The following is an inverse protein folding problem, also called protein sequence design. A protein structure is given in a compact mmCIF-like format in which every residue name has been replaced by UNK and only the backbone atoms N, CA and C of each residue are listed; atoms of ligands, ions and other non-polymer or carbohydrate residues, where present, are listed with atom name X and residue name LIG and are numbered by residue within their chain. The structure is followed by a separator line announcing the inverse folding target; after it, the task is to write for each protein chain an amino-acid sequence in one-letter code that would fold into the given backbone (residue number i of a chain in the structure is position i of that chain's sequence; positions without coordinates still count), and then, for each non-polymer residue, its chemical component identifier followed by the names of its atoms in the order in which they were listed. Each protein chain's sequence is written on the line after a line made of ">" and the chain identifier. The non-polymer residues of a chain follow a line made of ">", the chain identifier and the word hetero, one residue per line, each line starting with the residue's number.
data_IF_426017171186
#
_entry.id   IF_426017171186
#
_cell.length_a   1.000
_cell.length_b   1.000
_cell.length_c   1.000
_cell.angle_alpha   90.00
_cell.angle_beta   90.00
_cell.angle_gamma   90.00
#
_symmetry.space_group_name_H-M   'P 1'
#
loop_
_entity.id
_entity.type
_entity.pdbx_description
1 polymer ?
#
# COMPACT_ATOMS: atom_id res chain seq x y z
N UNK A 1 -23.21 11.82 -51.35
CA UNK A 1 -23.58 11.97 -50.15
C UNK A 1 -22.79 10.74 -49.76
N UNK A 2 -21.64 11.07 -49.02
CA UNK A 2 -20.83 10.06 -48.70
C UNK A 2 -21.01 9.59 -46.57
N UNK A 3 -21.60 8.54 -46.95
CA UNK A 3 -22.11 7.79 -45.59
C UNK A 3 -20.34 7.32 -45.24
N UNK A 4 -20.01 8.39 -43.61
CA UNK A 4 -18.50 7.28 -43.14
C UNK A 4 -19.32 5.86 -42.47
N UNK A 5 -19.09 4.51 -42.40
CA UNK A 5 -19.50 3.54 -41.69
C UNK A 5 -18.44 3.28 -40.47
N UNK A 6 -18.06 4.12 -39.14
CA UNK A 6 -17.44 3.75 -38.47
C UNK A 6 -17.27 2.24 -37.67
N UNK A 7 -17.28 1.56 -38.35
CA UNK A 7 -17.52 -0.13 -38.43
C UNK A 7 -16.17 -0.29 -36.87
N UNK A 8 -15.03 0.81 -36.65
CA UNK A 8 -13.96 0.23 -35.97
C UNK A 8 -14.27 1.11 -34.46
N UNK A 9 -14.97 1.73 -34.86
CA UNK A 9 -14.69 3.04 -33.52
C UNK A 9 -15.24 2.21 -32.35
N UNK A 10 -16.46 1.87 -32.41
CA UNK A 10 -17.50 0.64 -30.96
C UNK A 10 -15.80 0.17 -30.74
N UNK A 11 -15.52 -0.67 -31.34
CA UNK A 11 -14.48 -1.46 -30.75
C UNK A 11 -13.21 -1.29 -29.77
N UNK A 12 -12.89 -0.20 -30.39
CA UNK A 12 -11.93 0.92 -29.95
C UNK A 12 -12.50 1.55 -29.01
N UNK A 13 -13.33 2.30 -28.49
CA UNK A 13 -14.17 2.93 -27.27
C UNK A 13 -14.77 1.48 -26.41
N UNK A 14 -14.83 0.72 -26.79
CA UNK A 14 -14.75 -0.86 -25.78
C UNK A 14 -14.04 -1.63 -25.32
N UNK A 15 -12.41 -1.18 -26.04
CA UNK A 15 -11.26 -1.93 -25.09
C UNK A 15 -11.17 -0.39 -23.83
N UNK A 16 -10.78 0.67 -24.66
CA UNK A 16 -10.62 1.77 -23.57
C UNK A 16 -11.35 1.54 -22.16
N UNK A 17 -12.26 1.46 -22.42
CA UNK A 17 -13.37 1.16 -21.33
C UNK A 17 -12.98 -0.37 -20.66
N UNK A 18 -12.71 -1.19 -20.93
CA UNK A 18 -11.74 -2.27 -19.85
C UNK A 18 -10.45 -2.09 -20.00
N UNK A 19 -9.96 -1.05 -20.64
CA UNK A 19 -8.73 -0.48 -19.50
C UNK A 19 -9.24 0.59 -18.24
N UNK A 20 -9.67 1.19 -18.37
CA UNK A 20 -10.81 2.24 -17.35
C UNK A 20 -11.29 1.03 -16.35
N UNK A 21 -11.72 0.21 -16.60
CA UNK A 21 -12.00 -0.37 -15.39
C UNK A 21 -10.90 -0.96 -14.28
N UNK A 22 -9.74 -1.87 -15.14
CA UNK A 22 -8.33 -2.37 -14.57
C UNK A 22 -7.61 -1.48 -13.74
N UNK A 23 -7.78 0.00 -14.40
CA UNK A 23 -7.08 0.99 -13.70
C UNK A 23 -6.80 1.48 -12.13
N UNK A 24 -8.21 1.14 -11.45
CA UNK A 24 -8.66 0.97 -10.27
C UNK A 24 -7.65 -0.05 -9.73
N UNK A 25 -7.68 -1.01 -9.97
CA UNK A 25 -7.36 -2.71 -9.53
C UNK A 25 -5.83 -2.42 -9.29
N UNK A 26 -5.00 -1.66 -10.98
CA UNK A 26 -3.63 -1.82 -11.10
C UNK A 26 -3.11 -1.18 -10.53
N UNK A 27 -3.41 0.77 -9.62
CA UNK A 27 -3.36 1.46 -8.96
C UNK A 27 -2.88 0.72 -7.75
N UNK A 28 -4.40 0.23 -7.10
CA UNK A 28 -4.07 -0.35 -5.76
C UNK A 28 -3.54 -1.33 -5.48
N UNK A 29 -2.70 -2.42 -6.38
CA UNK A 29 -2.03 -3.66 -6.47
C UNK A 29 -0.47 -2.63 -6.12
N UNK A 30 -0.40 -1.32 -6.82
CA UNK A 30 0.86 -1.18 -7.16
C UNK A 30 1.11 -0.22 -6.15
N UNK A 31 0.16 0.67 -5.39
CA UNK A 31 0.78 0.72 -3.66
C UNK A 31 0.94 -0.03 -3.12
N UNK A 32 -0.10 -1.15 -2.73
CA UNK A 32 0.24 -2.26 -2.09
C UNK A 32 1.50 -2.77 -1.98
N UNK A 33 2.40 -3.09 -3.43
CA UNK A 33 3.28 -3.07 -3.44
C UNK A 33 4.93 -2.65 -2.99
N UNK A 34 4.12 -1.28 -3.76
CA UNK A 34 5.13 -0.25 -2.49
C UNK A 34 5.19 -0.13 -1.36
N UNK A 35 3.77 -0.17 -0.30
CA UNK A 35 3.70 -0.42 1.23
C UNK A 35 5.00 -1.51 1.50
N UNK A 36 4.85 -2.45 0.61
CA UNK A 36 5.30 -3.84 0.94
C UNK A 36 6.68 -4.30 1.28
N UNK A 37 6.85 -3.28 0.26
CA UNK A 37 8.82 -3.09 0.10
C UNK A 37 8.82 -2.12 1.26
N UNK A 38 8.06 -0.58 1.39
CA UNK A 38 8.71 -0.07 2.39
C UNK A 38 8.48 -0.16 3.97
N UNK A 39 7.82 -1.17 4.08
CA UNK A 39 7.37 -2.23 5.25
C UNK A 39 8.87 -3.07 5.53
N UNK A 40 9.11 -3.33 4.92
CA UNK A 40 10.41 -4.54 4.58
C UNK A 40 11.90 -3.69 5.25
N UNK A 41 11.64 -2.40 4.14
CA UNK A 41 13.08 -1.43 4.63
C UNK A 41 12.81 -1.16 5.93
N UNK A 42 11.58 -0.88 6.51
CA UNK A 42 11.35 0.03 7.81
C UNK A 42 12.07 -1.29 8.72
N UNK A 43 11.56 -2.55 9.05
CA UNK A 43 12.22 -3.37 9.62
C UNK A 43 13.50 -3.99 9.52
N UNK A 44 13.83 -3.67 8.53
CA UNK A 44 15.27 -3.80 8.27
C UNK A 44 15.82 -2.42 8.83
N UNK A 45 15.81 -1.77 8.95
CA UNK A 45 16.31 -0.16 9.94
C UNK A 45 16.08 -0.48 11.26
N UNK A 46 14.98 -0.80 11.82
CA UNK A 46 14.45 -1.20 12.90
C UNK A 46 15.72 -2.47 13.47
N UNK A 47 16.44 -3.56 12.63
CA UNK A 47 17.12 -4.21 13.06
C UNK A 47 18.45 -3.57 13.09
N UNK A 48 18.74 -2.22 12.28
CA UNK A 48 20.03 -1.65 12.35
C UNK A 48 20.41 -1.01 13.94
N UNK A 49 19.19 -0.22 13.73
CA UNK A 49 19.04 1.02 15.05
C UNK A 49 18.91 0.52 16.27
N UNK A 50 17.86 -0.52 16.29
CA UNK A 50 17.35 -0.62 17.89
C UNK A 50 18.37 -1.58 18.43
N UNK A 51 19.04 -1.85 19.73
CA UNK A 51 19.89 -2.66 20.31
C UNK A 51 18.94 -4.00 20.57
N UNK A 52 19.25 -4.96 19.98
CA UNK A 52 18.56 -6.02 20.43
C UNK A 52 16.81 -6.62 20.16
N UNK A 53 16.26 -5.95 19.01
CA UNK A 53 15.26 -5.71 18.70
C UNK A 53 14.60 -7.38 19.00
N UNK A 54 13.45 -7.25 19.56
CA UNK A 54 12.74 -8.75 19.96
C UNK A 54 11.71 -9.03 18.42
N UNK A 55 11.11 -10.21 18.33
CA UNK A 55 10.38 -10.17 16.79
C UNK A 55 9.03 -9.52 17.22
N UNK A 56 8.71 -9.64 18.93
CA UNK A 56 7.39 -8.70 19.22
C UNK A 56 7.73 -6.74 18.48
N UNK A 57 8.94 -6.49 18.81
CA UNK A 57 9.10 -5.27 18.24
C UNK A 57 9.10 -4.87 16.78
N UNK A 58 9.76 -5.74 16.16
CA UNK A 58 9.80 -6.12 14.75
C UNK A 58 8.51 -5.79 13.77
N UNK A 59 7.42 -6.59 14.50
CA UNK A 59 6.38 -6.78 13.95
C UNK A 59 5.11 -6.37 14.37
N UNK A 60 5.93 -4.83 14.66
CA UNK A 60 4.76 -4.28 15.04
C UNK A 60 4.57 -3.11 14.58
N UNK A 61 4.78 -3.06 13.33
CA UNK A 61 4.58 -2.54 11.79
C UNK A 61 3.64 -3.41 10.99
N UNK A 62 2.00 -2.73 10.67
CA UNK A 62 0.72 -2.94 10.26
C UNK A 62 0.78 -2.42 8.70
N UNK A 63 1.07 -3.44 7.80
CA UNK A 63 0.58 -2.92 6.32
C UNK A 63 -1.46 -3.07 6.53
N UNK A 64 -1.79 -1.55 6.38
CA UNK A 64 -2.82 -1.98 4.89
C UNK A 64 -2.89 -1.37 3.69
N UNK A 65 -3.13 -2.81 3.10
CA UNK A 65 -3.33 -2.54 1.86
C UNK A 65 -4.04 -1.61 0.96
N UNK A 66 -3.73 -1.15 0.13
CA UNK A 66 -4.93 0.30 -1.47
C UNK A 66 -6.17 -1.16 -1.49
N UNK A 67 -7.34 -0.44 -1.35
CA UNK A 67 -8.35 -0.86 -2.35
C UNK A 67 -8.43 -0.21 -3.10
N UNK A 68 -9.69 -1.08 -4.04
CA UNK A 68 -10.43 0.04 -5.38
C UNK A 68 -10.49 0.88 -5.88
N UNK A 69 -11.70 0.89 -4.27
CA UNK A 69 -13.15 2.35 -3.86
C UNK A 69 -11.89 3.11 -2.82
N UNK A 70 -10.49 2.71 -2.73
CA UNK A 70 -9.23 4.02 -1.45
C UNK A 70 -8.46 3.64 -2.23
N UNK A 71 -7.57 4.60 -3.33
CA UNK A 71 -6.63 4.13 -3.58
C UNK A 71 -5.33 4.80 -2.62
N UNK A 72 -5.40 4.51 -1.28
CA UNK A 72 -4.01 4.39 -0.36
C UNK A 72 -3.41 3.36 0.63
N UNK A 73 -2.52 2.68 0.36
CA UNK A 73 -1.43 2.15 1.46
C UNK A 73 -1.02 2.79 2.39
N UNK A 74 -0.58 1.59 3.35
CA UNK A 74 -0.03 2.59 4.59
C UNK A 74 0.39 1.68 5.54
N UNK A 75 1.68 2.15 6.05
CA UNK A 75 2.80 0.71 7.18
C UNK A 75 2.05 1.88 8.06
N UNK A 76 1.87 1.37 9.10
CA UNK A 76 1.39 1.85 10.38
C UNK A 76 2.10 1.43 11.60
N UNK A 77 2.29 2.07 12.49
CA UNK A 77 2.60 1.45 14.08
C UNK A 77 1.34 0.52 14.93
N UNK A 78 1.16 -0.64 15.37
CA UNK A 78 -0.14 -1.50 16.04
C UNK A 78 0.14 -0.48 17.38
N UNK A 79 -0.98 -0.12 17.79
CA UNK A 79 -1.30 1.04 18.78
C UNK A 79 -2.12 -0.36 20.25
N UNK A 80 -2.33 0.32 21.49
CA UNK A 80 -2.79 0.32 22.68
C UNK A 80 -3.83 -0.98 22.04
N UNK A 81 -5.06 -0.92 21.44
CA UNK A 81 -5.57 -1.79 20.83
C UNK A 81 -5.76 -3.20 20.94
N UNK A 82 -4.60 -3.28 20.81
CA UNK A 82 -4.28 -5.01 20.18
C UNK A 82 -3.32 -5.91 21.67
N UNK A 83 -4.18 -5.60 22.90
CA UNK A 83 -3.95 -6.67 23.85
C UNK A 83 -2.42 -6.60 24.45
N UNK A 84 -1.26 -5.66 23.83
CA UNK A 84 -0.14 -5.85 24.20
C UNK A 84 0.58 -4.31 24.02
N UNK A 85 1.74 -4.63 25.30
CA UNK A 85 2.56 -3.43 24.82
C UNK A 85 2.43 -2.61 23.83
N UNK A 86 2.23 -1.14 23.88
CA UNK A 86 2.51 -0.26 22.55
C UNK A 86 3.59 -0.30 21.65
N UNK A 87 3.71 -0.47 20.19
CA UNK A 87 4.70 -0.16 19.39
C UNK A 87 5.08 1.30 19.98
N UNK A 88 4.36 2.29 19.87
CA UNK A 88 4.45 3.38 20.25
C UNK A 88 5.88 3.57 21.26
N UNK A 89 5.63 2.80 22.25
CA UNK A 89 6.41 3.35 23.45
C UNK A 89 8.04 2.93 23.01
N UNK A 90 8.46 2.39 21.84
CA UNK A 90 9.85 2.53 21.17
C UNK A 90 9.82 2.64 20.40
N UNK A 91 9.25 2.51 19.30
CA UNK A 91 9.20 3.40 17.73
C UNK A 91 8.93 5.30 18.11
N UNK A 92 8.18 5.49 18.93
CA UNK A 92 8.06 6.85 19.43
C UNK A 92 9.45 8.37 19.45
N UNK A 93 10.22 7.21 19.66
CA UNK A 93 11.49 8.50 20.36
C UNK A 93 12.44 8.10 18.99
N UNK A 94 12.13 7.21 18.07
CA UNK A 94 13.37 7.33 17.34
C UNK A 94 12.54 7.88 15.47
N UNK A 95 11.28 7.82 16.15
CA UNK A 95 10.21 8.51 14.81
C UNK A 95 10.02 10.27 15.35
N UNK A 96 10.47 10.45 16.11
CA UNK A 96 10.42 12.02 16.47
C UNK A 96 11.64 12.99 17.05
N UNK A 97 12.86 12.05 17.88
CA UNK A 97 13.50 12.46 18.01
C UNK A 97 14.21 12.70 19.04
#
# INVERSE_FOLDING_TARGET
>A
MFSINAKGFKASADRLRRIERQMPFATALALTRTAQLAKEAIEQDMRAVFDRPTRWTLNSLRLIPARKDRLEARVWMKNESDKAAPATRWLSPQVEG
#
